data_IF_442192912483
#
_entry.id   IF_442192912483
#
_cell.length_a   1.000
_cell.length_b   1.000
_cell.length_c   1.000
_cell.angle_alpha   90.00
_cell.angle_beta   90.00
_cell.angle_gamma   90.00
#
_symmetry.space_group_name_H-M   'P 1'
#
loop_
_entity.id
_entity.type
_entity.pdbx_description
1 polymer ?
#
# COMPACT_ATOMS: atom_id res chain seq x y z
N UNK A 1 -3.67 7.67 15.33
CA UNK A 1 -5.14 6.61 14.83
C UNK A 1 -5.37 5.99 13.07
N UNK A 2 -5.45 5.23 13.06
CA UNK A 2 -5.63 5.11 11.47
C UNK A 2 -6.79 5.74 10.59
N UNK A 3 -6.94 5.91 9.17
CA UNK A 3 -7.95 6.15 8.83
C UNK A 3 -8.89 5.09 8.79
N UNK A 4 -10.23 4.92 8.43
CA UNK A 4 -11.38 3.68 8.19
C UNK A 4 -10.59 3.29 6.53
N UNK A 5 -11.42 1.98 6.75
CA UNK A 5 -10.72 1.13 5.66
C UNK A 5 -10.94 1.92 4.28
N UNK A 6 -12.34 2.10 3.95
CA UNK A 6 -12.37 2.95 2.70
C UNK A 6 -11.31 4.32 2.41
N UNK A 7 -11.50 5.35 3.67
CA UNK A 7 -10.42 6.18 3.58
C UNK A 7 -9.11 5.96 3.26
N UNK A 8 -8.43 5.14 3.64
CA UNK A 8 -7.48 4.50 3.32
C UNK A 8 -7.14 3.58 1.81
N UNK A 9 -7.99 2.96 1.67
CA UNK A 9 -7.94 2.71 0.24
C UNK A 9 -8.27 3.79 -0.56
N UNK A 10 -9.23 4.41 -0.48
CA UNK A 10 -9.38 5.91 -1.52
C UNK A 10 -8.01 6.04 -1.96
N UNK A 11 -7.70 7.15 -0.38
CA UNK A 11 -6.35 7.38 -0.48
C UNK A 11 -5.21 6.79 -1.52
N UNK A 12 -4.96 5.67 -0.80
CA UNK A 12 -4.22 4.56 -2.53
C UNK A 12 -4.27 4.57 -3.41
N UNK A 13 -5.49 4.85 -3.71
CA UNK A 13 -5.76 4.16 -5.29
C UNK A 13 -6.02 5.92 -6.01
N UNK A 14 -5.90 6.73 -5.17
CA UNK A 14 -5.59 8.36 -5.79
C UNK A 14 -4.66 8.42 -5.90
N UNK A 15 -3.48 7.52 -5.58
CA UNK A 15 -1.95 7.92 -6.19
C UNK A 15 -1.49 6.55 -7.33
N UNK A 16 -2.00 7.46 -8.72
CA UNK A 16 -1.11 6.64 -9.58
C UNK A 16 0.29 6.08 -9.43
N UNK A 17 0.33 4.87 -9.42
CA UNK A 17 1.53 4.20 -9.13
C UNK A 17 1.75 3.22 -10.62
N UNK A 18 1.57 3.48 -11.72
CA UNK A 18 1.52 2.52 -12.67
C UNK A 18 2.92 2.02 -13.41
N UNK A 19 2.92 1.10 -13.16
CA UNK A 19 4.47 1.12 -13.40
C UNK A 19 4.56 -0.36 -14.56
N UNK A 20 5.33 0.78 -15.74
CA UNK A 20 5.64 0.31 -17.14
C UNK A 20 6.66 0.30 -17.77
N UNK A 21 7.14 -0.21 -18.83
CA UNK A 21 8.67 0.08 -19.48
C UNK A 21 8.53 0.90 -20.09
N UNK A 22 7.50 1.92 -20.83
CA UNK A 22 6.88 3.04 -21.19
C UNK A 22 7.02 4.08 -20.34
N UNK A 23 8.44 5.35 -20.88
CA UNK A 23 8.47 6.38 -19.54
C UNK A 23 7.03 7.39 -19.67
N UNK A 24 6.07 7.65 -20.66
CA UNK A 24 4.84 8.33 -20.67
C UNK A 24 3.95 7.73 -19.73
N UNK A 25 3.82 6.50 -19.06
CA UNK A 25 2.77 5.83 -18.66
C UNK A 25 3.72 4.95 -17.61
N UNK A 26 4.72 5.75 -17.10
CA UNK A 26 4.78 4.91 -15.62
C UNK A 26 4.86 5.73 -15.09
N UNK A 27 4.95 5.52 -13.80
CA UNK A 27 4.42 6.64 -12.39
C UNK A 27 5.51 6.14 -11.43
N UNK A 28 6.00 6.85 -10.22
CA UNK A 28 6.11 6.64 -9.53
C UNK A 28 5.50 6.05 -8.07
N UNK A 29 5.75 5.23 -7.41
CA UNK A 29 4.94 4.52 -6.61
C UNK A 29 5.44 5.58 -5.16
N UNK A 30 6.22 6.38 -4.58
CA UNK A 30 6.74 6.99 -3.58
C UNK A 30 5.40 7.59 -2.79
N UNK A 31 4.49 8.28 -3.61
CA UNK A 31 3.66 8.83 -2.39
C UNK A 31 2.52 7.75 -1.97
N UNK A 32 2.23 6.15 -2.82
CA UNK A 32 1.45 5.46 -1.79
C UNK A 32 2.61 5.17 -0.87
N UNK A 33 3.67 4.88 -0.94
CA UNK A 33 4.96 4.45 0.09
C UNK A 33 5.09 4.86 1.28
N UNK A 34 4.57 6.50 1.15
CA UNK A 34 4.86 7.74 2.20
C UNK A 34 3.69 7.79 3.05
N UNK A 35 2.11 7.57 2.42
CA UNK A 35 1.16 7.20 3.03
C UNK A 35 1.22 6.06 3.77
N UNK A 36 1.54 4.80 3.45
CA UNK A 36 1.92 3.71 3.96
C UNK A 36 2.98 3.78 5.35
N UNK A 37 3.99 4.33 4.69
CA UNK A 37 5.21 4.49 6.04
C UNK A 37 4.24 5.59 7.33
N UNK A 38 3.63 6.44 6.76
CA UNK A 38 2.89 7.01 8.01
C UNK A 38 2.20 6.76 8.80
N UNK A 39 1.17 5.43 8.26
CA UNK A 39 0.39 4.81 8.70
C UNK A 39 1.08 4.00 10.01
N UNK A 40 2.08 3.20 8.98
CA UNK A 40 2.74 2.05 9.86
C UNK A 40 3.70 2.85 11.50
N UNK A 41 4.29 4.36 10.64
CA UNK A 41 4.63 5.30 11.96
C UNK A 41 4.01 5.02 13.32
N UNK A 42 2.78 5.88 12.56
CA UNK A 42 1.52 5.85 13.69
C UNK A 42 1.54 4.75 14.61
N UNK A 43 1.59 3.21 14.24
CA UNK A 43 1.22 2.44 14.46
C UNK A 43 2.58 2.00 15.92
N UNK A 44 3.77 2.38 15.66
CA UNK A 44 4.69 1.85 15.99
C UNK A 44 5.74 1.26 15.51
N UNK A 45 5.46 0.55 14.30
CA UNK A 45 6.62 0.27 13.05
C UNK A 45 7.68 1.30 13.21
N UNK A 46 9.13 0.25 12.69
CA UNK A 46 9.87 1.24 12.43
C UNK A 46 10.46 1.00 11.07
N UNK A 47 10.05 2.22 10.52
CA UNK A 47 9.74 1.76 8.80
C UNK A 47 11.15 2.32 8.32
N UNK A 48 11.36 1.80 7.42
CA UNK A 48 12.81 2.00 6.23
C UNK A 48 12.38 1.51 4.82
N UNK A 49 12.59 3.19 4.42
CA UNK A 49 12.14 3.33 3.21
C UNK A 49 13.67 3.32 1.76
N UNK A 50 13.37 2.67 0.67
CA UNK A 50 15.03 2.07 0.29
C UNK A 50 14.41 2.62 -1.33
N UNK A 51 14.86 3.74 -1.63
CA UNK A 51 14.91 3.83 -3.12
C UNK A 51 15.65 3.00 -3.77
N UNK A 52 15.17 2.84 -5.22
CA UNK A 52 15.90 1.68 -6.43
C UNK A 52 17.03 2.68 -7.15
N UNK A 53 18.40 2.28 -6.64
CA UNK A 53 19.44 2.55 -7.65
C UNK A 53 19.33 2.86 -8.58
N UNK A 54 18.49 2.16 -9.20
CA UNK A 54 18.62 3.15 -11.18
C UNK A 54 17.07 4.03 -11.38
N UNK A 55 16.58 3.92 -10.09
CA UNK A 55 15.23 4.90 -10.57
C UNK A 55 14.86 5.25 -8.93
N UNK A 56 15.15 6.25 -8.92
CA UNK A 56 14.82 6.78 -7.11
C UNK A 56 13.26 7.69 -7.26
N UNK A 57 12.63 7.53 -8.59
CA UNK A 57 11.07 7.79 -8.22
C UNK A 57 10.40 6.48 -8.04
N UNK A 58 11.08 5.17 -7.65
CA UNK A 58 10.49 4.03 -7.06
C UNK A 58 10.91 4.01 -5.79
N UNK A 59 10.52 3.08 -4.95
CA UNK A 59 11.34 2.64 -3.55
C UNK A 59 10.56 1.05 -3.06
N UNK A 60 11.19 0.76 -2.44
CA UNK A 60 9.96 -0.09 -1.42
C UNK A 60 9.97 0.33 -0.06
N UNK A 61 9.27 -0.17 0.62
CA UNK A 61 8.86 0.06 1.94
C UNK A 61 9.08 -1.55 3.18
N UNK A 62 9.95 -1.38 3.90
CA UNK A 62 10.48 -2.34 4.83
C UNK A 62 9.57 -1.47 6.34
N UNK A 63 8.48 -2.13 6.83
CA UNK A 63 8.60 -2.09 8.26
C UNK A 63 8.45 -3.09 8.95
N UNK A 64 8.68 -2.79 10.35
CA UNK A 64 9.21 -3.76 11.04
C UNK A 64 8.44 -3.48 12.74
N UNK A 65 7.71 -4.48 13.35
CA UNK A 65 7.21 -4.28 14.79
C UNK A 65 7.71 -5.09 15.55
N UNK A 66 8.22 -5.18 17.41
CA UNK A 66 8.53 -5.47 17.98
C UNK A 66 10.03 -5.46 18.48
N UNK A 67 10.60 -6.24 18.87
CA UNK A 67 12.22 -6.56 19.28
C UNK A 67 12.79 -6.78 18.41
N UNK A 68 14.22 -6.29 18.40
CA UNK A 68 15.68 -6.78 17.28
C UNK A 68 15.91 -8.00 18.03
N UNK A 69 15.58 -9.22 17.80
CA UNK A 69 16.08 -10.58 18.31
C UNK A 69 16.41 -11.21 17.06
N UNK A 70 17.39 -12.24 17.34
CA UNK A 70 18.44 -13.07 16.02
C UNK A 70 17.53 -14.32 16.17
N UNK A 71 16.35 -14.29 17.40
CA UNK A 71 15.88 -15.59 17.89
C UNK A 71 14.78 -16.68 16.57
N UNK A 72 14.70 -15.78 15.83
CA UNK A 72 14.07 -15.79 14.30
C UNK A 72 12.54 -15.43 14.78
N UNK A 73 11.84 -16.10 13.67
CA UNK A 73 10.41 -16.32 14.12
C UNK A 73 9.58 -15.17 13.28
N UNK A 74 8.53 -14.98 13.80
CA UNK A 74 7.16 -13.85 13.25
C UNK A 74 6.66 -14.33 11.78
N UNK A 75 6.16 -13.23 11.31
CA UNK A 75 5.14 -13.03 10.18
C UNK A 75 5.45 -11.47 9.29
N UNK A 76 5.56 -12.25 8.11
CA UNK A 76 6.02 -11.48 6.85
C UNK A 76 5.05 -11.08 6.19
N UNK A 77 4.35 -10.07 5.72
CA UNK A 77 3.28 -9.36 5.08
C UNK A 77 4.09 -8.80 4.00
N UNK A 78 3.82 -9.31 2.64
CA UNK A 78 4.42 -8.23 1.82
C UNK A 78 3.23 -8.14 0.59
N UNK A 79 3.68 -6.91 -0.25
CA UNK A 79 2.72 -6.78 -1.30
C UNK A 79 3.15 -5.77 -2.02
N UNK A 80 2.77 -5.50 -3.36
CA UNK A 80 2.98 -4.60 -4.19
C UNK A 80 2.48 -3.21 -4.64
N UNK A 81 3.26 -2.00 -4.69
CA UNK A 81 2.14 -0.74 -4.63
C UNK A 81 1.89 -0.45 -5.79
N UNK A 82 2.88 -0.94 -7.14
CA UNK A 82 1.98 -0.59 -8.06
C UNK A 82 1.05 -1.06 -8.43
N UNK A 83 0.51 -0.65 -10.31
CA UNK A 83 -0.53 -1.39 -10.67
C UNK A 83 -0.26 -1.50 -12.39
N UNK A 84 -0.84 -2.34 -12.94
CA UNK A 84 -0.25 -2.27 -14.50
C UNK A 84 -1.18 -1.54 -15.56
N UNK A 85 -0.82 -1.29 -16.35
CA UNK A 85 -1.15 0.07 -17.50
C UNK A 85 -2.67 -0.70 -17.49
N UNK A 86 -3.39 -0.20 -17.70
CA UNK A 86 -4.74 0.33 -17.98
C UNK A 86 -5.32 1.14 -19.19
N UNK A 87 -6.21 1.06 -19.94
CA UNK A 87 -7.20 0.99 -21.20
C UNK A 87 -8.08 2.09 -20.39
N UNK A 88 -8.25 3.16 -20.64
CA UNK A 88 -9.30 4.65 -20.15
C UNK A 88 -10.35 3.99 -20.67
N UNK A 89 -10.71 3.81 -21.82
CA UNK A 89 -11.67 3.46 -22.79
C UNK A 89 -12.35 2.35 -22.06
N UNK A 90 -11.79 1.70 -21.31
CA UNK A 90 -12.98 0.29 -20.25
C UNK A 90 -13.43 0.64 -19.48
N UNK A 91 -12.66 1.60 -19.07
CA UNK A 91 -13.54 1.96 -17.51
C UNK A 91 -14.60 3.00 -17.49
N UNK A 92 -15.24 2.69 -16.79
CA UNK A 92 -17.11 2.97 -16.73
C UNK A 92 -17.06 4.37 -15.57
N UNK A 93 -15.91 3.80 -14.49
CA UNK A 93 -16.00 4.84 -13.61
C UNK A 93 -14.58 5.50 -13.16
N UNK A 94 -14.17 6.43 -13.00
CA UNK A 94 -12.47 7.11 -13.10
C UNK A 94 -11.97 6.32 -11.98
N UNK A 95 -10.55 5.67 -12.51
CA UNK A 95 -9.77 4.82 -12.35
C UNK A 95 -8.49 4.84 -10.54
N UNK A 96 -9.30 6.35 -10.61
CA UNK A 96 -7.95 6.56 -9.51
C UNK A 96 -9.14 7.82 -8.18
N UNK A 97 -10.53 7.28 -8.79
CA UNK A 97 -11.31 7.94 -7.59
C UNK A 97 -12.25 6.48 -7.14
N UNK A 98 -12.50 5.84 -6.00
CA UNK A 98 -12.69 4.94 -5.61
C UNK A 98 -14.57 5.01 -5.77
N UNK A 99 -15.36 4.16 -6.48
CA UNK A 99 -16.47 4.44 -6.74
C UNK A 99 -16.99 3.14 -6.07
N UNK A 100 -18.25 3.45 -5.06
CA UNK A 100 -18.87 2.35 -4.14
C UNK A 100 -20.16 2.08 -5.01
N UNK A 101 -20.50 0.97 -5.57
CA UNK A 101 -21.68 0.61 -6.16
C UNK A 101 -21.97 -1.13 -6.14
N UNK A 102 -23.04 -1.37 -6.09
CA UNK A 102 -23.61 -2.78 -6.09
C UNK A 102 -22.71 -3.47 -4.91
N UNK A 103 -22.20 -2.99 -3.49
CA UNK A 103 -21.71 -3.78 -2.51
C UNK A 103 -20.45 -4.04 -3.10
N UNK A 104 -19.73 -3.12 -3.68
CA UNK A 104 -18.18 -3.20 -4.61
C UNK A 104 -17.96 -1.45 -4.32
N UNK A 105 -16.13 -1.93 -4.47
CA UNK A 105 -15.32 -0.79 -4.47
C UNK A 105 -14.48 -1.10 -5.62
N UNK A 106 -14.92 0.31 -6.49
CA UNK A 106 -13.99 -0.18 -7.95
C UNK A 106 -13.09 0.92 -8.02
N UNK A 107 -11.88 0.70 -8.23
CA UNK A 107 -10.83 1.57 -8.48
C UNK A 107 -9.79 0.67 -8.75
N UNK A 108 -8.27 1.41 -9.50
CA UNK A 108 -7.13 0.93 -10.53
C UNK A 108 -6.23 0.11 -9.10
N UNK A 109 -5.92 -1.01 -8.83
CA UNK A 109 -5.64 -1.41 -8.21
C UNK A 109 -6.34 -1.65 -6.94
N UNK A 110 -7.40 -1.56 -6.55
CA UNK A 110 -8.70 -2.12 -4.81
C UNK A 110 -8.10 -3.41 -4.98
N UNK A 111 -8.47 -4.25 -6.48
CA UNK A 111 -7.87 -5.67 -5.90
C UNK A 111 -6.58 -6.59 -6.09
N UNK A 112 -5.84 -5.77 -6.87
CA UNK A 112 -4.32 -6.11 -7.42
C UNK A 112 -3.42 -4.88 -7.52
N UNK A 113 -2.82 -4.35 -6.18
CA UNK A 113 -3.48 -5.39 -4.87
C UNK A 113 -3.17 -4.13 -3.40
N UNK A 114 -3.13 -2.67 -4.16
CA UNK A 114 -3.39 -1.52 -3.17
C UNK A 114 -5.02 -2.21 -1.50
N UNK A 115 -5.52 -2.72 -2.13
CA UNK A 115 -6.21 -3.17 -1.18
C UNK A 115 -5.86 -4.00 -0.17
N UNK A 116 -4.92 -5.01 -0.11
CA UNK A 116 -4.11 -5.54 0.78
C UNK A 116 -3.74 -4.71 2.16
N UNK A 117 -3.02 -3.89 1.29
CA UNK A 117 -2.83 -2.80 2.92
C UNK A 117 -3.83 -2.47 3.40
N UNK A 118 -4.89 -2.06 3.68
CA UNK A 118 -5.67 -1.30 4.92
C UNK A 118 -6.05 -2.74 5.17
N UNK A 119 -6.17 -3.67 4.43
CA UNK A 119 -7.32 -5.20 5.52
C UNK A 119 -5.63 -5.37 6.28
N UNK A 120 -4.41 -5.59 5.77
CA UNK A 120 -3.19 -5.82 6.43
C UNK A 120 -3.26 -5.22 7.97
N UNK A 121 -3.34 -3.94 7.61
CA UNK A 121 -3.42 -2.53 8.69
C UNK A 121 -4.17 -3.14 9.85
N UNK A 122 -5.29 -2.94 9.28
CA UNK A 122 -6.96 -3.37 10.34
C UNK A 122 -6.69 -4.57 11.13
N UNK A 123 -6.02 -5.84 9.91
CA UNK A 123 -5.89 -6.84 10.69
C UNK A 123 -4.83 -7.41 12.09
N UNK A 124 -3.71 -6.62 11.69
CA UNK A 124 -2.44 -6.47 12.59
C UNK A 124 -2.48 -5.71 13.66
N UNK A 125 -3.41 -4.67 13.65
CA UNK A 125 -3.93 -3.67 15.11
C UNK A 125 -4.36 -3.90 15.95
N UNK A 126 -5.06 -4.98 16.75
CA UNK A 126 -5.54 -5.61 17.68
C UNK A 126 -4.51 -6.31 18.16
N UNK A 127 -3.43 -6.60 17.42
CA UNK A 127 -2.39 -7.75 17.98
C UNK A 127 -0.99 -6.97 18.54
N UNK A 128 -0.92 -5.66 18.39
CA UNK A 128 -0.02 -4.94 18.54
C UNK A 128 0.74 -4.56 19.75
N UNK A 129 -0.25 -4.58 20.62
CA UNK A 129 0.02 -4.71 22.32
C UNK A 129 -0.16 -5.90 22.87
N UNK A 130 0.16 -6.92 22.02
CA UNK A 130 -0.20 -8.16 22.90
C UNK A 130 0.97 -8.73 22.66
N UNK A 131 1.54 -9.55 23.67
CA UNK A 131 2.87 -10.52 23.69
C UNK A 131 2.49 -11.82 23.04
N UNK A 132 2.60 -12.31 22.06
CA UNK A 132 2.75 -12.98 20.81
C UNK A 132 3.81 -13.85 20.90
N UNK A 133 3.18 -15.18 21.43
CA UNK A 133 4.20 -16.18 21.57
C UNK A 133 4.62 -16.85 20.13
#
# INVERSE_FOLDING_TARGET
>A
MLPEFEDMLATLVAEPSVSSTSTDIDRSNLRVIEHLANWLDSLGFRTNLMPLPDNPGKANLMATYGPDTDEGGGLVLAGHTDTVPFDEAKWQTDPFNITEADDKLYGLGSCDMKGFFPIALEAITPFLDKNLK
#
